data_IF_269791068695
#
_entry.id   IF_269791068695
#
_cell.length_a   1.000
_cell.length_b   1.000
_cell.length_c   1.000
_cell.angle_alpha   90.00
_cell.angle_beta   90.00
_cell.angle_gamma   90.00
#
_symmetry.space_group_name_H-M   'P 1'
#
loop_
_entity.id
_entity.type
_entity.pdbx_description
1 polymer ?
#
# COMPACT_ATOMS: atom_id res chain seq x y z
N UNK A 1 -19.46 -7.01 -60.84
CA UNK A 1 -18.19 -7.38 -59.93
C UNK A 1 -18.92 -8.76 -59.63
N UNK A 2 -18.73 -9.79 -59.85
CA UNK A 2 -18.79 -11.27 -59.31
C UNK A 2 -18.92 -11.55 -57.90
N UNK A 3 -20.36 -11.66 -57.51
CA UNK A 3 -20.71 -11.81 -56.15
C UNK A 3 -20.10 -13.16 -55.48
N UNK A 4 -19.43 -14.10 -55.96
CA UNK A 4 -18.33 -15.13 -55.40
C UNK A 4 -17.24 -14.02 -55.13
N UNK A 5 -16.24 -13.19 -56.09
CA UNK A 5 -15.14 -12.73 -55.84
C UNK A 5 -15.50 -11.91 -54.66
N UNK A 6 -16.36 -11.06 -54.19
CA UNK A 6 -16.56 -10.40 -53.13
C UNK A 6 -16.56 -11.14 -51.97
N UNK A 7 -17.33 -12.36 -51.51
CA UNK A 7 -17.66 -13.09 -50.71
C UNK A 7 -15.79 -13.53 -50.54
N UNK A 8 -14.84 -14.04 -51.30
CA UNK A 8 -13.43 -14.31 -51.41
C UNK A 8 -13.03 -13.26 -50.98
N UNK A 9 -12.76 -12.28 -51.43
CA UNK A 9 -12.03 -10.70 -51.08
C UNK A 9 -12.56 -10.54 -49.58
N UNK A 10 -13.56 -10.57 -49.20
CA UNK A 10 -14.26 -10.09 -48.20
C UNK A 10 -13.43 -11.62 -46.77
N UNK A 11 -12.91 -12.80 -46.83
CA UNK A 11 -12.73 -13.84 -45.96
C UNK A 11 -10.96 -13.74 -45.63
N UNK A 12 -10.39 -13.10 -47.34
CA UNK A 12 -9.08 -12.49 -46.87
C UNK A 12 -8.97 -11.27 -45.94
N UNK A 13 -9.77 -10.92 -45.91
CA UNK A 13 -9.75 -9.36 -45.35
C UNK A 13 -9.75 -9.42 -43.86
N UNK A 14 -11.69 -10.55 -43.67
CA UNK A 14 -11.70 -10.92 -42.16
C UNK A 14 -10.17 -11.42 -41.69
N UNK A 15 -9.75 -12.51 -42.71
CA UNK A 15 -8.48 -13.30 -41.97
C UNK A 15 -7.75 -12.95 -41.43
N UNK A 16 -6.88 -12.13 -42.40
CA UNK A 16 -5.49 -11.18 -42.78
C UNK A 16 -6.04 -9.83 -41.30
N UNK A 17 -7.29 -8.99 -41.25
CA UNK A 17 -7.01 -8.05 -40.71
C UNK A 17 -7.68 -8.17 -39.36
N UNK A 18 -8.86 -9.57 -39.42
CA UNK A 18 -9.70 -9.59 -37.97
C UNK A 18 -8.59 -10.31 -36.89
N UNK A 19 -7.85 -11.32 -37.26
CA UNK A 19 -7.46 -12.01 -36.60
C UNK A 19 -5.88 -11.18 -36.02
N UNK A 20 -5.38 -10.35 -36.15
CA UNK A 20 -4.60 -9.04 -35.80
C UNK A 20 -5.20 -8.06 -34.71
N UNK A 21 -6.47 -7.57 -35.43
CA UNK A 21 -7.03 -6.72 -34.70
C UNK A 21 -7.52 -7.44 -33.27
N UNK A 22 -8.16 -8.58 -33.38
CA UNK A 22 -8.28 -9.41 -32.30
C UNK A 22 -6.89 -9.48 -31.38
N UNK A 23 -5.76 -9.65 -31.70
CA UNK A 23 -4.77 -9.91 -30.87
C UNK A 23 -4.24 -8.68 -30.23
N UNK A 24 -4.32 -7.76 -31.26
CA UNK A 24 -4.32 -6.41 -30.63
C UNK A 24 -5.55 -5.78 -29.58
N UNK A 25 -6.40 -5.93 -30.03
CA UNK A 25 -7.89 -5.59 -28.85
C UNK A 25 -7.37 -6.82 -27.59
N UNK A 26 -6.76 -7.71 -27.54
CA UNK A 26 -6.49 -8.79 -26.51
C UNK A 26 -5.68 -8.27 -25.55
N UNK A 27 -4.82 -8.00 -26.59
CA UNK A 27 -3.36 -7.05 -25.45
C UNK A 27 -3.53 -6.34 -25.08
N UNK A 28 -4.36 -5.32 -25.22
CA UNK A 28 -5.38 -3.82 -24.95
C UNK A 28 -5.89 -3.99 -23.09
N UNK A 29 -6.89 -4.98 -23.75
CA UNK A 29 -7.60 -5.57 -22.80
C UNK A 29 -7.32 -5.62 -21.48
N UNK A 30 -6.10 -6.91 -21.73
CA UNK A 30 -5.51 -7.68 -20.73
C UNK A 30 -4.69 -6.61 -19.62
N UNK A 31 -3.86 -5.24 -20.67
CA UNK A 31 -3.13 -4.81 -20.01
C UNK A 31 -3.62 -3.95 -19.10
N UNK A 32 -5.10 -3.26 -19.55
CA UNK A 32 -6.29 -2.62 -18.91
C UNK A 32 -6.79 -2.82 -17.51
N UNK A 33 -6.93 -4.83 -17.99
CA UNK A 33 -7.78 -5.53 -16.79
C UNK A 33 -6.50 -5.53 -15.66
N UNK A 34 -4.96 -5.51 -15.99
CA UNK A 34 -4.53 -5.53 -14.87
C UNK A 34 -4.18 -4.20 -13.96
N UNK A 35 -4.34 -2.75 -14.24
CA UNK A 35 -4.51 -1.99 -14.80
C UNK A 35 -5.48 -1.44 -13.46
N UNK A 36 -6.66 -2.23 -13.52
CA UNK A 36 -7.85 -2.14 -13.04
C UNK A 36 -7.47 -3.17 -11.90
N UNK A 37 -7.02 -4.03 -11.78
CA UNK A 37 -6.78 -4.81 -10.31
C UNK A 37 -6.07 -4.19 -9.94
N UNK A 38 -5.07 -3.23 -10.33
CA UNK A 38 -4.03 -2.92 -9.33
C UNK A 38 -4.83 -1.31 -8.06
N UNK A 39 -5.51 -1.26 -9.09
CA UNK A 39 -6.05 0.07 -8.82
C UNK A 39 -7.22 -0.24 -7.44
N UNK A 40 -8.15 -1.13 -8.24
CA UNK A 40 -8.54 -1.87 -6.92
C UNK A 40 -8.19 -2.25 -5.67
N UNK A 41 -6.89 -2.94 -5.87
CA UNK A 41 -6.11 -3.85 -4.83
C UNK A 41 -5.83 -2.01 -3.43
N UNK A 42 -5.18 -1.10 -4.49
CA UNK A 42 -5.25 0.14 -3.86
C UNK A 42 -6.21 0.83 -3.13
N UNK A 43 -7.36 0.97 -3.82
CA UNK A 43 -8.05 1.41 -3.05
C UNK A 43 -8.91 0.65 -1.53
N UNK A 44 -8.82 -0.46 -2.30
CA UNK A 44 -9.17 -1.48 -0.83
C UNK A 44 -8.32 -1.24 0.18
N UNK A 45 -6.90 -1.14 0.19
CA UNK A 45 -5.97 -0.93 1.34
C UNK A 45 -5.99 0.10 1.79
N UNK A 46 -6.05 1.94 1.27
CA UNK A 46 -6.67 2.81 1.53
C UNK A 46 -7.67 3.04 2.59
N UNK A 47 -9.15 2.21 1.85
CA UNK A 47 -10.62 2.28 2.55
C UNK A 47 -10.48 1.41 3.96
N UNK A 48 -9.19 0.42 4.20
CA UNK A 48 -8.49 -0.22 4.84
C UNK A 48 -7.89 1.10 6.03
N UNK A 49 -7.34 1.68 5.52
CA UNK A 49 -6.31 2.59 6.56
C UNK A 49 -7.56 3.92 6.90
N UNK A 50 -8.36 4.20 6.16
CA UNK A 50 -9.83 5.01 6.30
C UNK A 50 -10.60 4.66 7.38
N UNK A 51 -10.47 3.22 7.40
CA UNK A 51 -11.70 2.70 8.96
C UNK A 51 -10.85 2.22 9.86
N UNK A 52 -9.60 1.93 9.77
CA UNK A 52 -8.23 2.42 10.76
C UNK A 52 -8.40 3.56 11.64
N UNK A 53 -8.10 4.34 10.78
CA UNK A 53 -8.46 5.79 10.96
C UNK A 53 -9.60 6.45 12.18
N UNK A 54 -10.26 6.03 11.24
CA UNK A 54 -11.72 6.05 12.60
C UNK A 54 -11.57 5.12 13.51
N UNK A 55 -10.92 3.89 13.66
CA UNK A 55 -11.47 3.46 15.43
C UNK A 55 -9.80 4.21 16.17
N UNK A 56 -8.79 4.72 15.43
CA UNK A 56 -7.87 5.47 16.13
C UNK A 56 -9.11 6.72 16.65
N UNK A 57 -9.93 7.45 15.99
CA UNK A 57 -10.59 8.57 16.10
C UNK A 57 -11.75 8.39 17.22
N UNK A 58 -11.92 7.19 17.30
CA UNK A 58 -12.98 6.54 18.44
C UNK A 58 -12.60 6.32 19.40
N UNK A 59 -10.91 6.27 19.63
CA UNK A 59 -10.16 6.19 20.67
C UNK A 59 -9.57 7.18 21.32
N UNK A 60 -9.81 8.61 21.10
CA UNK A 60 -9.24 10.02 20.86
C UNK A 60 -8.94 10.02 22.83
N UNK A 61 -9.30 9.48 23.33
CA UNK A 61 -9.05 8.99 24.99
C UNK A 61 -7.23 8.54 25.06
N UNK A 62 -6.66 7.57 23.95
CA UNK A 62 -5.55 7.01 24.21
C UNK A 62 -4.69 7.88 23.31
N UNK A 63 -2.43 8.70 23.78
CA UNK A 63 -2.27 8.69 23.61
C UNK A 63 -1.76 8.11 22.13
N UNK A 64 -2.45 8.19 21.00
CA UNK A 64 -2.05 7.23 19.80
C UNK A 64 -1.15 8.31 18.83
N UNK A 65 -1.93 9.31 18.90
CA UNK A 65 -1.15 10.04 18.02
C UNK A 65 -0.31 11.40 18.67
N UNK A 66 -0.58 11.66 20.07
CA UNK A 66 0.28 12.88 20.73
C UNK A 66 1.84 12.21 21.26
N UNK A 67 3.02 12.75 21.19
CA UNK A 67 4.16 12.29 22.19
C UNK A 67 3.36 12.41 23.51
N UNK A 68 4.23 11.20 24.28
CA UNK A 68 4.19 10.58 25.55
C UNK A 68 3.57 11.58 26.40
N UNK A 69 2.26 11.47 26.51
CA UNK A 69 1.30 12.59 27.38
C UNK A 69 1.87 12.50 29.08
N UNK A 70 2.54 11.85 29.78
CA UNK A 70 2.79 11.79 30.89
C UNK A 70 1.96 11.06 31.49
N UNK A 71 0.90 10.83 30.93
CA UNK A 71 -0.54 10.24 31.06
C UNK A 71 -0.73 8.73 31.57
N UNK A 72 -0.36 8.40 32.82
CA UNK A 72 -0.58 6.79 33.47
C UNK A 72 -1.86 6.61 32.85
N UNK A 73 -1.58 5.63 31.75
CA UNK A 73 -2.66 4.78 31.03
C UNK A 73 -3.45 3.82 31.90
N UNK A 74 -4.42 3.54 31.97
CA UNK A 74 -4.96 2.50 33.02
C UNK A 74 -4.67 0.89 32.39
N UNK A 75 -5.24 0.08 32.73
CA UNK A 75 -4.76 -1.59 32.05
C UNK A 75 -5.92 -1.72 30.64
N UNK A 76 -6.81 -1.01 30.44
CA UNK A 76 -8.19 -1.02 29.68
C UNK A 76 -7.23 -0.68 28.34
N UNK A 77 -6.79 0.66 28.94
CA UNK A 77 -6.30 1.69 27.98
C UNK A 77 -4.97 1.00 27.22
N UNK A 78 -4.40 0.58 28.20
CA UNK A 78 -3.34 -0.11 27.25
C UNK A 78 -3.49 -1.54 26.75
N UNK A 79 -4.81 -2.28 27.06
CA UNK A 79 -4.56 -3.27 26.05
C UNK A 79 -5.44 -3.15 24.87
N UNK A 80 -5.94 -1.94 24.82
CA UNK A 80 -6.82 -1.42 23.63
C UNK A 80 -5.83 -0.61 22.64
N UNK A 81 -4.68 0.10 23.20
CA UNK A 81 -3.88 0.69 22.96
C UNK A 81 -2.94 -0.40 21.71
N UNK A 82 -2.72 -1.14 22.65
CA UNK A 82 -1.74 -2.74 21.96
C UNK A 82 -2.79 -3.41 21.13
N UNK A 83 -4.13 -3.60 21.31
CA UNK A 83 -4.73 -3.95 19.64
C UNK A 83 -4.84 -3.12 18.78
N UNK A 84 -4.95 -2.02 18.99
CA UNK A 84 -4.73 -0.73 17.94
C UNK A 84 -3.65 -0.51 16.89
N UNK A 85 -2.36 -1.07 17.32
CA UNK A 85 -0.91 -1.01 17.28
C UNK A 85 -1.20 -2.09 16.51
N UNK A 86 -1.16 -3.42 16.92
CA UNK A 86 -1.39 -5.03 16.20
C UNK A 86 -2.09 -4.23 15.04
N UNK A 87 -3.53 -4.11 14.96
CA UNK A 87 -3.93 -3.52 13.57
C UNK A 87 -3.64 -3.22 12.76
N UNK A 88 -2.68 -1.95 13.34
CA UNK A 88 -1.93 -1.07 12.04
C UNK A 88 -0.81 -1.99 11.22
N UNK A 89 -0.07 -2.49 12.16
CA UNK A 89 0.82 -3.61 11.88
C UNK A 89 0.42 -4.23 10.86
N UNK A 90 -0.26 -5.50 11.31
CA UNK A 90 -1.36 -6.03 10.07
C UNK A 90 -1.74 -5.82 9.02
N UNK A 91 -2.26 -4.23 9.04
CA UNK A 91 -2.48 -3.41 7.80
C UNK A 91 -1.54 -2.92 6.87
N UNK A 92 -0.26 -2.62 7.52
CA UNK A 92 0.86 -2.02 7.04
C UNK A 92 2.13 -3.48 6.20
N UNK A 93 1.57 -4.51 7.34
CA UNK A 93 2.09 -5.63 6.27
C UNK A 93 1.64 -6.49 5.30
N UNK A 94 0.07 -5.92 5.39
CA UNK A 94 -0.82 -6.33 3.98
C UNK A 94 -0.37 -5.12 2.87
N UNK A 95 -0.41 -4.22 3.05
CA UNK A 95 0.26 -2.87 2.30
C UNK A 95 2.06 -3.39 1.62
N UNK A 96 2.36 -4.09 2.70
CA UNK A 96 3.34 -4.73 2.03
C UNK A 96 3.76 -5.39 0.64
N UNK A 97 2.96 -6.68 1.16
CA UNK A 97 2.71 -7.10 0.50
C UNK A 97 2.18 -7.16 -1.39
N UNK A 98 1.20 -6.42 -0.86
CA UNK A 98 0.69 -6.00 -1.77
C UNK A 98 1.14 -4.41 -3.24
N UNK A 99 1.79 -3.58 -2.31
CA UNK A 99 2.09 -2.25 -3.16
C UNK A 99 3.48 -2.42 -2.92
N UNK A 100 4.32 -3.20 -2.22
CA UNK A 100 6.06 -2.92 -2.28
C UNK A 100 6.58 -3.43 -3.78
N UNK A 101 7.19 -2.34 -4.23
CA UNK A 101 7.95 -2.46 -5.51
C UNK A 101 9.24 -1.75 -5.23
N UNK A 102 10.28 -2.25 -6.10
CA UNK A 102 11.50 -1.82 -6.19
C UNK A 102 12.13 -0.98 -7.26
N UNK A 103 10.75 -0.62 -8.16
CA UNK A 103 10.93 0.69 -9.07
C UNK A 103 10.86 1.87 -8.16
N UNK A 104 11.05 2.91 -8.92
CA UNK A 104 11.35 4.27 -8.29
C UNK A 104 10.26 5.03 -9.28
N UNK A 105 9.67 4.64 -9.89
CA UNK A 105 8.91 5.39 -11.01
C UNK A 105 7.62 5.00 -10.91
N UNK A 106 6.54 5.22 -11.52
CA UNK A 106 5.11 5.02 -12.07
C UNK A 106 4.49 5.00 -11.10
N UNK A 107 2.86 4.57 -11.52
CA UNK A 107 1.88 4.35 -10.43
C UNK A 107 2.37 3.87 -8.88
N UNK A 108 2.75 2.31 -9.05
CA UNK A 108 3.15 1.59 -7.80
C UNK A 108 3.87 2.23 -7.00
N UNK A 109 5.58 2.68 -8.08
CA UNK A 109 6.42 3.77 -6.83
C UNK A 109 5.10 4.94 -6.12
N UNK A 110 4.59 5.39 -6.44
CA UNK A 110 3.64 6.77 -6.08
C UNK A 110 2.60 5.89 -4.88
N UNK A 111 2.02 4.71 -5.36
CA UNK A 111 1.30 3.95 -4.21
C UNK A 111 1.91 3.45 -2.83
N UNK A 112 3.12 2.85 -3.37
CA UNK A 112 4.16 2.72 -2.04
C UNK A 112 4.40 3.61 -1.38
N UNK A 113 4.99 4.81 -1.79
CA UNK A 113 5.37 6.02 -1.40
C UNK A 113 4.36 6.76 -0.28
N UNK A 114 3.18 6.32 -0.61
CA UNK A 114 2.38 7.59 0.12
C UNK A 114 2.66 6.01 1.61
N UNK A 115 2.07 4.43 1.23
CA UNK A 115 2.71 3.81 2.32
C UNK A 115 3.59 3.99 3.45
N UNK A 116 5.03 4.44 2.74
CA UNK A 116 5.96 4.37 2.88
C UNK A 116 6.07 6.04 4.09
N UNK A 117 5.71 6.82 3.72
CA UNK A 117 5.25 8.19 4.56
C UNK A 117 4.23 7.54 5.79
N UNK A 118 3.12 7.00 5.61
CA UNK A 118 2.28 6.45 6.90
C UNK A 118 2.99 6.20 7.79
N UNK A 119 3.97 4.55 7.36
CA UNK A 119 4.97 3.81 7.90
C UNK A 119 6.19 5.28 9.18
N UNK A 120 6.70 5.76 8.19
CA UNK A 120 7.39 6.50 8.98
C UNK A 120 6.96 7.65 9.51
N UNK A 121 5.56 8.09 9.28
CA UNK A 121 4.61 9.10 10.96
C UNK A 121 4.41 8.16 11.81
N UNK A 122 4.08 7.23 11.80
CA UNK A 122 3.41 6.09 12.70
C UNK A 122 4.82 5.87 13.97
N UNK A 123 6.16 6.20 12.80
CA UNK A 123 7.42 4.92 13.30
C UNK A 123 8.16 6.55 14.68
N UNK A 124 7.79 7.82 14.19
CA UNK A 124 8.39 9.06 14.83
C UNK A 124 7.85 9.31 16.12
N UNK A 125 6.45 8.49 16.50
CA UNK A 125 5.46 8.24 17.61
C UNK A 125 6.30 7.25 18.26
N UNK A 126 6.77 8.17 19.76
CA UNK A 126 7.35 7.43 20.19
C UNK A 126 6.30 5.80 21.13
N UNK A 127 5.24 6.10 21.37
CA UNK A 127 4.56 4.92 21.83
C UNK A 127 4.59 3.90 21.04
N UNK A 128 4.33 3.77 19.77
CA UNK A 128 4.32 3.23 18.81
C UNK A 128 5.82 2.55 18.38
N UNK A 129 6.74 2.70 18.43
CA UNK A 129 8.12 2.77 18.12
C UNK A 129 9.10 2.18 19.00
N UNK A 130 8.71 2.50 20.75
CA UNK A 130 9.18 1.46 21.27
C UNK A 130 8.68 0.16 21.84
N UNK A 131 6.87 -0.18 21.22
CA UNK A 131 6.47 -1.57 21.24
C UNK A 131 6.49 -1.92 19.62
N UNK A 132 7.42 -1.83 18.69
CA UNK A 132 7.53 -1.97 17.37
C UNK A 132 7.95 -3.58 17.38
N UNK A 133 9.06 -3.72 18.08
CA UNK A 133 9.36 -4.76 18.03
C UNK A 133 9.06 -6.13 18.90
N UNK A 134 8.29 -6.14 19.44
CA UNK A 134 7.30 -7.13 20.46
C UNK A 134 5.68 -7.04 19.09
N UNK A 135 5.52 -6.05 18.85
CA UNK A 135 4.44 -6.00 17.61
C UNK A 135 4.64 -6.71 16.24
N UNK A 136 6.13 -6.74 15.64
CA UNK A 136 6.35 -7.32 14.72
C UNK A 136 7.03 -8.86 14.78
N UNK A 137 6.81 -9.39 16.17
CA UNK A 137 6.84 -11.08 15.89
C UNK A 137 5.65 -11.72 15.64
N UNK A 138 6.44 -12.49 14.74
CA UNK A 138 5.13 -13.56 13.82
C UNK A 138 4.80 -13.25 12.52
N UNK A 139 4.99 -11.78 12.53
CA UNK A 139 5.04 -11.23 10.80
C UNK A 139 5.71 -11.48 10.07
N UNK A 140 5.30 -11.16 8.64
CA UNK A 140 6.87 -11.82 7.60
C UNK A 140 7.94 -11.13 7.67
N UNK A 141 9.00 -11.88 7.42
CA UNK A 141 10.59 -11.88 7.12
C UNK A 141 11.00 -10.24 6.96
N UNK A 142 10.27 -10.06 5.57
CA UNK A 142 10.93 -8.96 4.80
C UNK A 142 10.28 -7.92 5.22
N UNK A 143 8.73 -7.61 5.71
CA UNK A 143 8.20 -6.64 6.26
C UNK A 143 8.92 -6.34 7.34
N UNK A 144 9.03 -7.35 8.55
CA UNK A 144 10.32 -6.84 9.87
C UNK A 144 10.83 -6.21 9.34
N UNK A 145 12.20 -6.93 8.46
CA UNK A 145 13.87 -5.87 8.01
C UNK A 145 13.18 -4.84 7.17
N UNK A 146 12.04 -4.54 6.82
CA UNK A 146 11.69 -3.40 6.09
C UNK A 146 11.55 -2.37 7.17
N UNK A 147 10.44 -2.67 8.44
CA UNK A 147 9.94 -2.10 9.27
C UNK A 147 10.61 -1.10 9.89
N UNK A 148 12.11 -2.43 10.76
CA UNK A 148 13.09 -2.21 11.49
C UNK A 148 14.18 -1.49 10.63
N UNK A 149 14.73 -1.49 9.39
CA UNK A 149 15.11 -0.15 8.87
C UNK A 149 15.07 1.05 8.90
N UNK A 150 13.29 1.24 8.64
CA UNK A 150 12.36 2.02 8.65
C UNK A 150 12.83 3.02 9.85
N UNK A 151 12.59 2.21 10.86
CA UNK A 151 12.43 2.67 12.38
C UNK A 151 14.00 3.46 12.32
N UNK A 152 15.03 2.59 12.24
CA UNK A 152 16.08 3.45 12.73
C UNK A 152 16.63 4.79 11.72
N UNK A 153 16.00 4.48 10.08
CA UNK A 153 15.97 5.85 9.51
C UNK A 153 15.19 7.15 10.12
N UNK A 154 14.31 6.85 10.44
CA UNK A 154 13.51 7.63 11.55
C UNK A 154 14.06 8.76 12.31
N UNK A 155 15.01 7.26 13.35
CA UNK A 155 15.40 8.11 14.16
C UNK A 155 16.94 8.44 14.22
N UNK A 156 17.65 8.15 13.10
CA UNK A 156 18.75 9.42 12.84
C UNK A 156 18.13 10.43 12.23
N UNK A 157 18.63 12.08 12.81
CA UNK A 157 18.32 13.07 12.47
C UNK A 157 19.34 13.19 10.93
N UNK A 158 18.46 13.49 9.77
CA UNK A 158 18.88 13.91 8.28
C UNK A 158 20.16 15.06 8.88
N UNK A 159 21.36 14.59 8.58
CA UNK A 159 22.27 15.56 8.49
C UNK A 159 21.95 16.64 7.53
N UNK A 160 21.07 17.50 7.79
CA UNK A 160 20.86 18.84 6.62
C UNK A 160 19.81 19.22 6.29
N UNK A 161 18.82 19.90 7.23
CA UNK A 161 18.12 21.25 6.80
C UNK A 161 18.31 22.32 8.15
N UNK A 162 19.91 22.66 8.10
CA UNK A 162 19.84 23.99 8.63
C UNK A 162 20.54 24.41 7.06
N UNK A 163 19.55 25.44 6.81
CA UNK A 163 20.23 26.49 5.70
C UNK A 163 18.76 27.76 5.34
N UNK A 164 19.12 28.68 5.94
CA UNK A 164 19.10 30.06 5.91
C UNK A 164 17.74 30.51 6.56
#
# INVERSE_FOLDING_TARGET
MDWMQAWELSSYVVTTLGLPLAVIIFVYQEQRERNNEEEEAYQMLSDAYIDFLKVVLDNADLPLREPHSGRALDDEQRRRMQTIHEMLVSLFERAYLVAWTEDTEGAAARRWASWDDYMRDWLSRDAFSAELESLLRGEDAAFRRHMLRLAEEVRRPTPGTVSA
#
